data_IF_302697697485
#
_entry.id   IF_302697697485
#
_cell.length_a   1.000
_cell.length_b   1.000
_cell.length_c   1.000
_cell.angle_alpha   90.00
_cell.angle_beta   90.00
_cell.angle_gamma   90.00
#
_symmetry.space_group_name_H-M   'P 1'
#
loop_
_entity.id
_entity.type
_entity.pdbx_description
1 polymer ?
#
# COMPACT_ATOMS: atom_id res chain seq x y z
N UNK A 1 -3.35 -19.70 22.99
CA UNK A 1 -2.92 -18.68 22.25
C UNK A 1 -4.27 -18.14 22.01
N UNK A 2 -4.45 -16.96 22.90
CA UNK A 2 -6.19 -16.25 22.82
C UNK A 2 -6.00 -15.77 21.86
N UNK A 3 -7.15 -15.95 21.26
CA UNK A 3 -8.03 -15.86 19.53
C UNK A 3 -8.55 -14.41 20.11
N UNK A 4 -7.32 -12.66 19.42
CA UNK A 4 -8.26 -11.98 19.65
C UNK A 4 -9.50 -12.06 18.96
N UNK A 5 -10.95 -11.90 19.87
CA UNK A 5 -12.24 -11.87 19.18
C UNK A 5 -11.98 -10.63 18.55
N UNK A 6 -12.67 -10.76 17.29
CA UNK A 6 -12.73 -9.44 16.10
C UNK A 6 -14.14 -8.24 17.00
N UNK A 7 -13.84 -7.30 16.68
CA UNK A 7 -14.80 -6.18 17.38
C UNK A 7 -15.90 -6.49 16.66
N UNK A 8 -17.11 -6.21 17.96
CA UNK A 8 -18.59 -6.31 17.34
C UNK A 8 -19.03 -5.34 15.77
N UNK A 9 -19.56 -6.19 14.77
CA UNK A 9 -20.15 -5.84 14.01
C UNK A 9 -20.65 -4.17 13.83
N UNK A 10 -20.35 -3.48 13.29
CA UNK A 10 -20.72 -1.90 13.61
C UNK A 10 -20.47 -0.89 14.71
N UNK A 11 -19.46 -1.35 14.95
CA UNK A 11 -19.16 -0.33 16.22
C UNK A 11 -18.43 0.68 15.36
N UNK A 12 -18.41 1.96 15.71
CA UNK A 12 -17.76 3.61 15.22
C UNK A 12 -16.07 3.27 15.25
N UNK A 13 -15.58 2.55 15.85
CA UNK A 13 -13.83 1.78 16.07
C UNK A 13 -14.03 1.06 14.50
N UNK A 14 -14.69 0.25 13.65
CA UNK A 14 -14.73 -0.73 12.93
C UNK A 14 -14.79 0.12 11.62
N UNK A 15 -15.91 1.11 11.94
CA UNK A 15 -16.20 1.97 10.64
C UNK A 15 -14.80 3.16 10.75
N UNK A 16 -14.67 3.71 11.29
CA UNK A 16 -13.49 4.15 11.41
C UNK A 16 -12.03 3.26 10.12
N UNK A 17 -11.78 2.02 11.04
CA UNK A 17 -10.82 1.26 10.27
C UNK A 17 -10.86 0.71 9.17
N UNK A 18 -12.19 1.33 9.10
CA UNK A 18 -12.59 0.85 7.51
C UNK A 18 -12.65 2.09 6.24
N UNK A 19 -12.92 3.09 7.18
CA UNK A 19 -12.88 4.32 6.39
C UNK A 19 -11.29 4.23 5.83
N UNK A 20 -10.44 4.59 7.06
CA UNK A 20 -8.55 5.33 6.83
C UNK A 20 -8.36 4.07 5.96
N UNK A 21 -8.75 2.32 5.80
CA UNK A 21 -8.32 1.58 5.44
C UNK A 21 -8.75 1.89 3.65
N UNK A 22 -9.69 1.78 3.42
CA UNK A 22 -9.88 2.30 2.21
C UNK A 22 -8.78 3.45 1.33
N UNK A 23 -8.19 4.47 2.12
CA UNK A 23 -7.13 5.70 1.83
C UNK A 23 -6.24 4.83 0.87
N UNK A 24 -5.52 3.31 1.26
CA UNK A 24 -4.88 2.30 0.85
C UNK A 24 -5.28 1.70 -0.42
N UNK A 25 -6.49 1.93 -0.91
CA UNK A 25 -7.34 1.28 -1.73
C UNK A 25 -6.70 1.83 -3.08
N UNK A 26 -6.19 0.83 -4.09
CA UNK A 26 -5.80 1.40 -5.44
C UNK A 26 -6.38 2.42 -6.05
N UNK A 27 -7.60 2.54 -6.33
CA UNK A 27 -8.73 3.79 -6.77
C UNK A 27 -8.16 5.23 -6.05
N UNK A 28 -8.19 5.01 -4.96
CA UNK A 28 -7.67 6.42 -3.97
C UNK A 28 -6.45 7.22 -3.78
N UNK A 29 -5.08 6.09 -3.50
CA UNK A 29 -4.02 6.59 -4.30
C UNK A 29 -4.03 6.92 -5.54
N UNK A 30 -4.47 6.57 -6.84
CA UNK A 30 -4.33 7.14 -7.80
C UNK A 30 -4.98 8.41 -8.13
N UNK A 31 -6.14 7.99 -7.12
CA UNK A 31 -7.14 9.54 -7.66
C UNK A 31 -6.15 10.58 -6.09
N UNK A 32 -5.17 10.37 -5.21
CA UNK A 32 -4.50 10.80 -4.15
C UNK A 32 -3.74 11.94 -5.73
N UNK A 33 -2.56 10.88 -6.38
CA UNK A 33 -1.61 11.23 -7.18
C UNK A 33 -2.17 12.11 -8.32
N UNK A 34 -3.41 11.77 -8.98
CA UNK A 34 -3.91 12.59 -10.13
C UNK A 34 -4.33 13.97 -9.59
N UNK A 35 -4.70 14.36 -8.23
CA UNK A 35 -5.79 15.65 -7.90
C UNK A 35 -3.85 16.21 -7.46
N UNK A 36 -3.21 15.56 -6.99
CA UNK A 36 -1.70 16.25 -6.58
C UNK A 36 -0.81 16.83 -8.37
N UNK A 37 -1.06 16.12 -9.51
CA UNK A 37 -1.25 16.36 -10.19
C UNK A 37 -1.56 17.97 -11.10
N UNK A 38 -3.15 17.68 -10.82
CA UNK A 38 -3.91 18.71 -11.32
C UNK A 38 -4.01 20.04 -10.52
N UNK A 39 -3.80 19.96 -9.41
CA UNK A 39 -3.27 21.36 -8.98
C UNK A 39 -1.87 21.24 -9.18
N UNK A 40 -1.34 20.59 -9.14
CA UNK A 40 0.27 21.36 -9.67
C UNK A 40 0.19 22.02 -11.46
N UNK A 41 -0.69 21.32 -12.25
CA UNK A 41 -0.79 22.30 -13.73
C UNK A 41 -1.21 23.45 -13.46
N UNK A 42 -2.66 23.53 -12.64
CA UNK A 42 -3.26 24.67 -12.20
C UNK A 42 -3.03 25.62 -11.86
N UNK A 43 -1.91 25.72 -10.64
CA UNK A 43 -0.97 26.40 -9.53
C UNK A 43 0.41 26.66 -10.28
N UNK A 44 1.13 26.21 -11.51
CA UNK A 44 1.90 26.25 -12.45
C UNK A 44 3.12 25.82 -11.13
N UNK A 45 2.89 24.95 -10.36
CA UNK A 45 3.42 24.37 -10.09
C UNK A 45 4.45 22.83 -10.16
N UNK A 46 5.93 23.30 -11.15
CA UNK A 46 6.67 21.99 -11.50
C UNK A 46 6.70 20.74 -10.35
N UNK A 47 7.37 21.55 -9.11
CA UNK A 47 7.57 20.09 -8.48
C UNK A 47 6.41 19.64 -7.77
N UNK A 48 5.05 20.10 -7.37
CA UNK A 48 4.16 19.28 -7.20
C UNK A 48 3.43 18.11 -8.05
N UNK A 49 3.82 18.56 -9.80
CA UNK A 49 3.30 18.04 -10.73
C UNK A 49 4.68 16.80 -10.83
N UNK A 50 5.30 17.34 -10.50
CA UNK A 50 6.83 15.89 -10.40
C UNK A 50 6.14 15.11 -9.27
N UNK A 51 5.93 15.41 -8.12
CA UNK A 51 5.09 14.66 -6.76
C UNK A 51 4.60 13.76 -7.42
N UNK A 52 3.43 14.06 -7.76
CA UNK A 52 2.19 13.28 -8.20
C UNK A 52 2.97 12.50 -9.24
N UNK A 53 3.43 12.92 -10.29
CA UNK A 53 4.02 11.93 -10.95
C UNK A 53 4.58 10.64 -10.61
N UNK A 54 5.59 11.02 -9.16
CA UNK A 54 6.69 9.92 -8.60
C UNK A 54 5.24 9.20 -7.71
N UNK A 55 4.58 9.56 -7.01
CA UNK A 55 3.60 8.90 -6.59
C UNK A 55 2.83 8.11 -6.90
N UNK A 56 2.64 8.79 -8.27
CA UNK A 56 1.64 7.96 -9.39
C UNK A 56 2.18 6.89 -10.03
N UNK A 57 3.65 6.83 -10.17
CA UNK A 57 4.84 5.92 -10.57
C UNK A 57 5.24 4.42 -9.70
N UNK A 58 5.44 5.29 -8.80
CA UNK A 58 5.51 4.89 -7.22
C UNK A 58 4.42 3.49 -6.84
N UNK A 59 3.29 4.06 -7.19
CA UNK A 59 2.06 3.31 -6.18
C UNK A 59 1.62 2.06 -8.07
N UNK A 60 1.79 2.28 -9.29
CA UNK A 60 1.66 1.39 -10.15
C UNK A 60 2.67 0.39 -10.69
N UNK A 61 3.98 0.81 -10.22
CA UNK A 61 5.21 -0.42 -9.62
C UNK A 61 4.90 -1.15 -9.02
N UNK A 62 4.12 -0.89 -7.36
CA UNK A 62 3.86 -1.62 -6.26
C UNK A 62 3.17 -2.04 -6.74
N UNK A 63 1.61 -2.48 -7.25
CA UNK A 63 0.30 -2.91 -7.84
C UNK A 63 1.22 -3.96 -8.79
N UNK A 64 1.99 -3.27 -9.95
CA UNK A 64 2.56 -4.71 -10.68
C UNK A 64 3.72 -5.68 -9.64
N UNK A 65 4.36 -5.59 -9.13
CA UNK A 65 4.98 -6.06 -8.30
C UNK A 65 4.22 -7.07 -7.31
N UNK A 66 3.63 -6.23 -6.39
CA UNK A 66 2.44 -7.49 -5.56
C UNK A 66 1.86 -8.51 -6.97
N UNK A 67 1.23 -8.25 -7.92
CA UNK A 67 0.04 -9.18 -8.60
C UNK A 67 1.18 -9.94 -9.24
N UNK A 68 2.44 -9.75 -9.74
CA UNK A 68 3.39 -10.90 -10.24
C UNK A 68 3.64 -11.84 -8.75
N UNK A 69 3.61 -11.19 -7.65
CA UNK A 69 3.78 -12.04 -6.42
C UNK A 69 2.92 -13.07 -6.24
N UNK A 70 1.73 -12.45 -6.22
CA UNK A 70 0.04 -12.65 -5.96
C UNK A 70 -0.10 -13.78 -7.25
N UNK A 71 0.43 -14.03 -8.41
CA UNK A 71 0.21 -14.86 -9.23
C UNK A 71 0.78 -16.43 -9.09
N UNK A 72 1.69 -16.37 -8.00
CA UNK A 72 2.54 -17.45 -8.17
C UNK A 72 2.85 -17.84 -6.54
N UNK A 73 1.93 -17.22 -5.41
CA UNK A 73 1.73 -17.64 -4.29
C UNK A 73 0.33 -17.30 -3.66
N UNK A 74 0.12 -18.09 -3.70
CA UNK A 74 -1.24 -18.67 -2.71
C UNK A 74 -0.99 -18.53 -0.93
N UNK A 75 -1.87 -17.57 -0.45
CA UNK A 75 -2.38 -17.67 1.06
C UNK A 75 -4.08 -17.32 1.68
N UNK A 76 -4.22 -18.13 2.15
CA UNK A 76 -5.73 -18.39 2.63
C UNK A 76 -5.70 -16.76 3.97
N UNK A 77 -6.23 -15.88 3.57
CA UNK A 77 -6.84 -14.77 4.50
C UNK A 77 -7.27 -15.24 5.91
N UNK A 78 -6.39 -14.71 6.69
CA UNK A 78 -6.95 -14.90 8.02
C UNK A 78 -8.53 -15.32 8.27
N UNK A 79 -9.46 -13.96 8.21
CA UNK A 79 -10.82 -14.52 8.79
C UNK A 79 -11.33 -15.43 7.89
N UNK A 80 -10.97 -16.15 6.77
CA UNK A 80 -11.36 -17.57 5.54
C UNK A 80 -10.87 -18.55 6.02
N UNK A 81 -9.31 -18.65 7.20
CA UNK A 81 -8.16 -19.76 7.63
C UNK A 81 -8.99 -20.43 8.74
N UNK A 82 -8.87 -21.60 8.62
CA UNK A 82 -9.47 -22.57 9.64
C UNK A 82 -8.39 -23.52 10.12
N UNK A 83 -7.07 -24.04 9.11
CA UNK A 83 -6.37 -24.88 9.92
C UNK A 83 -5.04 -23.73 9.87
N UNK A 84 -4.00 -24.22 10.27
CA UNK A 84 -2.50 -23.74 10.36
C UNK A 84 -1.52 -24.03 8.77
N UNK A 85 -2.45 -24.96 8.48
CA UNK A 85 -2.02 -25.34 6.79
C UNK A 85 -2.23 -24.16 5.89
N UNK A 86 -3.62 -23.91 5.99
CA UNK A 86 -3.92 -22.54 5.26
C UNK A 86 -3.23 -21.31 4.96
N UNK A 87 -2.66 -20.93 6.50
CA UNK A 87 -2.19 -20.00 7.09
C UNK A 87 -0.48 -19.82 6.07
N UNK A 88 -0.19 -20.79 6.12
CA UNK A 88 1.35 -20.73 5.25
C UNK A 88 1.21 -19.88 3.57
N UNK A 89 2.29 -19.66 3.27
CA UNK A 89 2.69 -18.97 1.99
C UNK A 89 2.72 -20.71 1.15
N UNK A 90 2.28 -20.26 -0.06
CA UNK A 90 2.38 -22.07 -0.80
C UNK A 90 2.25 -21.85 -2.19
N UNK A 91 3.27 -21.72 -3.23
CA UNK A 91 3.65 -21.55 -4.43
C UNK A 91 1.57 -21.98 -5.21
N UNK A 92 1.08 -21.26 -5.78
CA UNK A 92 -0.38 -21.39 -6.17
C UNK A 92 -0.28 -20.41 -6.94
N UNK A 93 -2.11 -20.05 -8.24
CA UNK A 93 -2.25 -19.18 -8.65
C UNK A 93 -3.78 -19.29 -8.40
N UNK A 94 -3.91 -19.15 -7.30
CA UNK A 94 -5.40 -19.20 -7.18
C UNK A 94 -5.97 -17.44 -6.70
N UNK A 95 -6.99 -16.67 -8.33
CA UNK A 95 -7.07 -15.89 -8.27
C UNK A 95 -8.65 -14.92 -6.91
N UNK A 96 -9.09 -16.32 -6.39
CA UNK A 96 -10.13 -16.16 -5.26
C UNK A 96 -9.49 -14.98 -4.37
N UNK A 97 -10.52 -13.88 -3.60
CA UNK A 97 -9.54 -13.05 -3.11
C UNK A 97 -10.05 -13.24 -1.38
N UNK A 98 -9.96 -14.83 -1.16
CA UNK A 98 -9.78 -15.56 0.17
C UNK A 98 -8.42 -15.89 -0.06
N UNK A 99 -7.70 -15.99 -0.95
CA UNK A 99 -6.21 -16.99 -0.74
C UNK A 99 -5.45 -15.96 -1.91
N UNK A 100 -5.58 -14.67 -1.47
CA UNK A 100 -4.74 -13.84 -2.33
C UNK A 100 -4.28 -12.53 -1.18
N UNK A 101 -4.12 -13.26 0.27
CA UNK A 101 -3.65 -12.65 1.45
C UNK A 101 -2.14 -11.74 0.86
N UNK A 102 -0.93 -12.57 0.41
CA UNK A 102 0.23 -12.61 0.59
C UNK A 102 0.54 -11.83 -0.99
N UNK A 103 1.63 -10.51 -1.20
CA UNK A 103 1.46 -9.35 0.01
C UNK A 103 0.36 -8.57 -0.08
N UNK A 104 0.48 -8.08 1.05
CA UNK A 104 -0.44 -7.15 1.58
C UNK A 104 -0.32 -5.51 0.14
N UNK A 105 -1.53 -5.84 -0.29
CA UNK A 105 -1.55 -4.37 -1.26
C UNK A 105 -1.91 -3.22 -0.89
N UNK A 106 -2.71 -2.76 -0.15
CA UNK A 106 -2.67 -1.65 0.80
C UNK A 106 -1.13 -1.06 1.71
N UNK A 107 -0.52 -2.12 2.00
CA UNK A 107 0.83 -2.07 2.38
C UNK A 107 1.57 -1.35 1.53
N UNK A 108 1.81 -2.01 0.33
CA UNK A 108 2.99 -1.52 -0.50
C UNK A 108 2.41 -0.31 -1.41
N UNK A 109 1.01 -0.25 -1.72
CA UNK A 109 0.62 1.19 -2.43
C UNK A 109 0.60 2.39 -1.23
N UNK A 110 0.55 2.22 -0.12
CA UNK A 110 0.74 3.49 1.01
C UNK A 110 2.20 3.94 1.10
N UNK A 111 2.46 2.71 1.54
CA UNK A 111 4.35 3.06 1.65
C UNK A 111 5.26 3.43 0.42
N UNK A 112 4.66 2.83 -1.28
CA UNK A 112 5.38 3.46 -2.27
C UNK A 112 5.10 4.77 -2.22
N UNK A 113 3.47 5.26 -1.89
CA UNK A 113 3.02 6.52 -2.44
C UNK A 113 4.06 8.00 -1.45
N UNK A 114 4.12 7.17 -0.11
CA UNK A 114 4.68 7.81 1.29
C UNK A 114 5.73 9.02 0.61
N UNK A 115 6.59 7.42 0.23
CA UNK A 115 8.03 7.25 0.35
C UNK A 115 8.27 8.62 -0.94
N UNK A 116 7.42 8.07 -2.48
CA UNK A 116 7.15 9.15 -3.32
C UNK A 116 7.14 11.08 -3.03
N UNK A 117 6.20 11.16 -2.17
CA UNK A 117 6.48 12.20 -1.47
C UNK A 117 7.28 12.89 -0.75
N UNK A 118 7.81 12.49 0.22
CA UNK A 118 8.82 12.55 1.11
C UNK A 118 10.38 12.81 0.38
N UNK A 119 10.43 12.49 -0.87
CA UNK A 119 11.12 12.42 -1.96
C UNK A 119 11.38 14.27 -2.35
N UNK A 120 10.33 14.61 -2.75
CA UNK A 120 9.72 15.50 -3.22
C UNK A 120 9.64 16.82 -2.27
N UNK A 121 8.85 16.27 -1.20
CA UNK A 121 8.84 17.32 0.13
C UNK A 121 8.90 16.46 1.25
N UNK A 122 10.66 16.18 2.00
CA UNK A 122 10.91 16.06 3.16
C UNK A 122 10.43 16.02 4.64
N UNK A 123 9.60 17.46 4.66
CA UNK A 123 9.12 17.70 5.78
C UNK A 123 7.62 16.92 6.33
N UNK A 124 7.09 16.41 5.15
CA UNK A 124 6.17 15.62 4.95
C UNK A 124 6.27 14.18 4.94
N UNK A 125 7.60 13.49 4.84
CA UNK A 125 8.17 12.08 4.30
C UNK A 125 7.24 11.47 6.32
N UNK A 126 7.92 11.88 7.50
CA UNK A 126 7.12 11.32 8.99
C UNK A 126 5.86 11.40 8.79
N UNK A 127 5.19 12.19 8.58
CA UNK A 127 3.62 12.19 8.50
C UNK A 127 3.42 10.89 7.95
N UNK A 128 3.67 11.37 6.16
CA UNK A 128 3.22 10.09 5.10
C UNK A 128 3.72 9.02 5.51
N UNK A 129 5.16 8.80 5.95
CA UNK A 129 5.14 7.15 6.76
C UNK A 129 4.57 6.56 7.80
N UNK A 130 3.67 7.41 8.49
CA UNK A 130 3.07 7.32 9.64
C UNK A 130 1.81 7.02 9.21
N UNK A 131 1.04 7.78 8.52
CA UNK A 131 -0.35 7.80 7.47
C UNK A 131 -0.20 6.36 7.04
N UNK A 132 0.93 5.93 6.29
CA UNK A 132 0.80 4.46 5.43
C UNK A 132 0.73 3.14 6.60
N UNK A 133 2.21 3.28 7.92
CA UNK A 133 1.82 2.41 8.44
C UNK A 133 0.38 2.46 9.45
N UNK A 134 -0.24 2.97 9.68
CA UNK A 134 -1.49 2.75 9.80
C UNK A 134 -2.54 2.40 9.20
N UNK A 135 -2.42 2.41 7.64
CA UNK A 135 -3.34 2.09 6.51
C UNK A 135 -2.91 0.26 7.05
N UNK A 136 -1.19 0.21 6.90
CA UNK A 136 -1.02 -1.20 6.47
C UNK A 136 -1.41 -2.23 7.88
N UNK A 137 -1.48 -1.45 8.71
CA UNK A 137 -1.28 -1.93 10.10
C UNK A 137 -2.62 -2.31 10.59
N UNK A 138 -3.66 -1.42 9.94
CA UNK A 138 -4.97 -2.01 10.13
C UNK A 138 -5.55 -2.86 9.28
N UNK A 139 -4.77 -3.76 8.90
CA UNK A 139 -5.42 -4.73 7.88
C UNK A 139 -5.07 -6.24 8.84
N UNK A 140 -4.40 -5.96 9.97
CA UNK A 140 -4.27 -6.86 10.87
C UNK A 140 -5.42 -7.30 11.37
N UNK A 141 -5.67 -6.51 12.32
CA UNK A 141 -6.91 -6.44 13.20
C UNK A 141 -8.40 -6.25 12.58
N UNK A 142 -8.14 -6.04 11.38
CA UNK A 142 -9.00 -6.72 10.18
C UNK A 142 -9.72 -7.84 9.73
N UNK A 143 -8.53 -8.68 10.11
CA UNK A 143 -8.04 -10.23 9.81
C UNK A 143 -7.98 -10.53 8.21
N UNK A 144 -7.55 -8.98 7.19
CA UNK A 144 -7.48 -9.52 6.49
C UNK A 144 -6.18 -9.65 5.81
N UNK A 145 -5.13 -9.29 6.80
CA UNK A 145 -4.18 -9.60 6.38
C UNK A 145 -2.81 -10.42 7.43
N UNK A 146 -1.94 -10.98 7.52
CA UNK A 146 -0.99 -11.49 8.30
C UNK A 146 0.09 -10.43 8.77
N UNK A 147 0.65 -9.72 9.67
CA UNK A 147 2.07 -8.86 10.14
C UNK A 147 3.10 -9.60 8.77
N UNK A 148 2.96 -10.56 8.72
CA UNK A 148 4.17 -10.64 7.60
C UNK A 148 3.37 -10.64 6.06
N UNK A 149 2.64 -10.71 5.99
CA UNK A 149 1.89 -9.66 4.55
C UNK A 149 1.70 -8.15 4.43
N UNK A 150 1.60 -7.83 5.65
CA UNK A 150 1.86 -6.18 5.85
C UNK A 150 3.45 -6.06 5.58
N UNK A 151 4.73 -6.84 6.13
CA UNK A 151 5.68 -6.68 5.73
C UNK A 151 6.12 -6.84 4.94
N UNK A 152 6.02 -7.98 4.41
CA UNK A 152 6.50 -7.92 2.89
C UNK A 152 5.15 -7.22 1.89
N UNK A 153 4.59 -6.67 1.96
CA UNK A 153 3.93 -5.43 0.95
C UNK A 153 4.97 -3.99 1.35
N UNK A 154 5.11 -3.64 2.59
CA UNK A 154 5.75 -2.23 3.09
C UNK A 154 7.37 -3.06 2.07
N UNK A 155 8.20 -4.02 2.24
CA UNK A 155 9.29 -4.29 1.23
C UNK A 155 8.83 -4.12 -0.21
N UNK A 156 8.14 -4.74 -0.63
CA UNK A 156 7.31 -4.06 -2.30
C UNK A 156 7.43 -2.93 -2.40
N UNK A 157 6.69 -2.08 -1.65
CA UNK A 157 6.25 -0.56 -1.92
C UNK A 157 7.73 0.29 -1.63
N UNK A 158 8.79 0.05 -0.84
CA UNK A 158 10.09 0.49 -0.71
C UNK A 158 10.69 0.12 -1.93
N UNK A 159 10.68 -1.48 -2.37
CA UNK A 159 11.81 -1.80 -3.48
C UNK A 159 10.89 -0.92 -5.15
N UNK A 160 9.54 -0.99 -5.30
CA UNK A 160 8.77 0.14 -6.28
C UNK A 160 9.38 1.37 -6.23
N UNK A 161 9.16 2.27 -4.96
CA UNK A 161 9.62 3.45 -5.16
C UNK A 161 11.10 3.42 -4.96
N UNK A 162 12.10 2.84 -4.65
CA UNK A 162 13.07 3.09 -5.29
C UNK A 162 13.94 2.96 -6.78
N UNK A 163 12.54 1.93 -7.29
CA UNK A 163 12.95 1.31 -8.79
C UNK A 163 11.97 2.87 -9.35
N UNK A 164 11.34 3.52 -9.18
CA UNK A 164 10.70 4.61 -10.00
C UNK A 164 11.88 5.65 -9.87
N UNK A 165 12.17 6.03 -8.60
CA UNK A 165 12.74 7.14 -8.39
C UNK A 165 14.25 7.01 -9.48
N UNK A 166 14.63 6.15 -10.07
CA UNK A 166 15.40 5.98 -11.25
C UNK A 166 15.07 6.42 -12.21
N UNK A 167 13.92 6.53 -12.58
CA UNK A 167 13.22 7.47 -13.86
C UNK A 167 13.71 9.15 -13.92
N UNK A 168 13.88 9.67 -12.57
CA UNK A 168 14.49 11.19 -12.09
C UNK A 168 15.62 11.27 -11.68
N UNK A 169 16.28 10.69 -11.99
CA UNK A 169 17.92 10.90 -11.56
C UNK A 169 18.60 12.15 -12.55
N UNK A 170 18.35 12.25 -13.93
CA UNK A 170 18.33 12.81 -14.48
C UNK A 170 18.11 14.45 -14.29
N UNK A 171 16.69 14.84 -13.28
CA UNK A 171 16.26 15.82 -13.28
C UNK A 171 16.47 16.68 -11.78
N UNK A 172 17.84 16.24 -11.24
CA UNK A 172 18.67 16.32 -9.49
C UNK A 172 19.78 17.23 -10.20
N UNK A 173 19.73 16.98 -10.94
CA UNK A 173 21.47 17.71 -11.70
C UNK A 173 21.40 19.29 -12.26
N UNK A 174 20.01 19.74 -12.74
CA UNK A 174 19.06 20.54 -13.30
C UNK A 174 18.35 21.83 -12.37
N UNK A 175 18.77 21.61 -11.27
CA UNK A 175 17.77 22.67 -10.16
C UNK A 175 18.84 23.71 -8.54
#
# INVERSE_FOLDING_TARGET
MTRAAAPPSGSAREKIAETIGKLGDQPELRTLSAIVIAGGLLGGNRRMVRTGVRMLLAHELATLAKDLVKERFDRTRPHSSGSDRERAVKPGKNKAKSETSFPSGHSAGSLAVARALGREYPQLQAPALGAAAIIGGLQVPRLAHYPTDVAAGMVVGMLAEAASSLVFLGDEDES
#
